data_IF_078572508454
#
_entry.id   IF_078572508454
#
_cell.length_a   1.000
_cell.length_b   1.000
_cell.length_c   1.000
_cell.angle_alpha   90.00
_cell.angle_beta   90.00
_cell.angle_gamma   90.00
#
_symmetry.space_group_name_H-M   'P 1'
#
loop_
_entity.id
_entity.type
_entity.pdbx_description
1 polymer ?
#
# COMPACT_ATOMS: atom_id res chain seq x y z
N UNK A 1 21.59 6.76 7.81
CA UNK A 1 20.74 5.63 6.93
C UNK A 1 19.27 5.28 7.72
N UNK A 2 19.02 5.26 8.51
CA UNK A 2 18.24 4.81 9.57
C UNK A 2 16.90 6.02 9.61
N UNK A 3 17.37 7.73 9.45
CA UNK A 3 16.67 8.54 8.61
C UNK A 3 16.43 8.66 7.25
N UNK A 4 16.78 8.08 6.89
CA UNK A 4 16.49 8.02 5.20
C UNK A 4 15.47 6.69 4.96
N UNK A 5 14.58 6.33 5.74
CA UNK A 5 13.61 5.41 6.16
C UNK A 5 12.62 5.67 6.83
N UNK A 6 12.03 6.49 6.73
CA UNK A 6 10.98 7.48 7.70
C UNK A 6 9.90 7.34 6.27
N UNK A 7 8.96 7.32 6.66
CA UNK A 7 8.10 5.79 7.61
C UNK A 7 9.30 4.32 6.76
N UNK A 8 9.53 3.58 8.12
CA UNK A 8 10.22 2.71 8.71
C UNK A 8 9.07 1.08 8.16
N UNK A 9 9.72 0.22 7.35
CA UNK A 9 8.72 -0.98 7.30
C UNK A 9 8.52 -1.28 8.61
N UNK A 10 7.52 -1.47 9.14
CA UNK A 10 6.98 -2.95 10.49
C UNK A 10 7.51 -3.83 10.98
N UNK A 11 7.99 -4.45 10.35
CA UNK A 11 8.58 -5.92 10.34
C UNK A 11 10.38 -5.79 10.29
N UNK A 12 10.96 -5.77 11.21
CA UNK A 12 12.40 -5.52 11.31
C UNK A 12 13.02 -6.02 10.30
N UNK A 13 12.76 -7.09 10.14
CA UNK A 13 13.66 -8.43 8.87
C UNK A 13 13.79 -7.62 7.53
N UNK A 14 12.99 -7.14 7.50
CA UNK A 14 12.54 -6.15 5.87
C UNK A 14 13.27 -4.75 6.11
N UNK A 15 12.95 -3.96 7.42
CA UNK A 15 13.79 -2.77 7.58
C UNK A 15 15.20 -2.80 7.16
N UNK A 16 15.89 -4.25 8.43
CA UNK A 16 17.48 -4.38 8.19
C UNK A 16 17.76 -4.45 6.48
N UNK A 17 16.91 -5.20 5.63
CA UNK A 17 17.00 -5.47 4.30
C UNK A 17 17.18 -4.45 3.63
N UNK A 18 16.53 -3.48 3.90
CA UNK A 18 16.42 -2.04 3.23
C UNK A 18 17.35 -1.47 3.84
N UNK A 19 18.21 -1.11 4.62
CA UNK A 19 19.23 -0.56 4.87
C UNK A 19 20.71 -1.34 4.51
N UNK A 20 20.89 -2.41 4.26
CA UNK A 20 21.88 -3.52 3.69
C UNK A 20 22.01 -2.90 1.93
N UNK A 21 20.43 -2.71 1.30
CA UNK A 21 20.70 -2.61 0.38
C UNK A 21 21.02 -1.30 -0.03
N UNK A 22 20.58 0.04 0.78
CA UNK A 22 21.10 1.18 0.50
C UNK A 22 21.96 1.37 0.74
N UNK A 23 23.14 0.73 1.73
CA UNK A 23 24.17 1.27 2.42
C UNK A 23 25.29 0.11 1.23
N UNK A 24 25.01 -0.74 0.47
CA UNK A 24 25.51 -1.09 -0.60
C UNK A 24 25.45 -0.80 -2.74
N UNK A 25 24.40 0.52 -2.40
CA UNK A 25 24.43 1.37 -3.52
C UNK A 25 25.12 2.35 -3.48
N UNK A 26 25.81 2.74 -4.48
CA UNK A 26 26.60 4.39 -4.90
C UNK A 26 25.73 5.32 -4.12
N UNK A 27 26.04 6.22 -3.70
CA UNK A 27 25.35 7.58 -3.21
C UNK A 27 24.99 8.43 -3.75
N UNK A 28 24.60 8.79 -5.15
CA UNK A 28 23.87 9.46 -5.74
C UNK A 28 22.30 8.37 -6.37
N UNK A 29 22.54 7.01 -6.37
CA UNK A 29 21.16 6.33 -6.41
C UNK A 29 20.54 6.09 -4.98
N UNK A 30 20.48 6.69 -3.83
CA UNK A 30 20.37 6.09 -2.48
C UNK A 30 18.61 7.18 -2.28
N UNK A 31 19.34 7.70 -2.50
CA UNK A 31 18.05 9.02 -1.97
C UNK A 31 16.72 8.49 -3.16
N UNK A 32 16.73 8.39 -4.28
CA UNK A 32 15.87 7.48 -5.26
C UNK A 32 15.09 6.34 -4.36
N UNK A 33 16.32 4.87 -4.03
CA UNK A 33 15.65 3.95 -3.97
C UNK A 33 14.92 4.20 -2.25
N UNK A 34 15.46 5.23 -1.59
CA UNK A 34 14.95 5.16 -0.21
C UNK A 34 13.44 5.63 -0.47
N UNK A 35 13.40 6.75 -1.55
CA UNK A 35 12.01 7.01 -1.87
C UNK A 35 10.98 6.03 -1.96
N UNK A 36 11.54 5.32 -3.16
CA UNK A 36 10.62 4.14 -3.04
C UNK A 36 10.46 3.14 -2.05
N UNK A 37 11.49 2.94 -0.90
CA UNK A 37 11.41 2.49 0.11
C UNK A 37 10.25 2.57 1.28
N UNK A 38 10.54 4.08 1.29
CA UNK A 38 9.55 4.85 2.17
C UNK A 38 7.87 5.15 1.72
N UNK A 39 7.77 4.86 0.30
CA UNK A 39 6.32 4.58 -0.16
C UNK A 39 5.82 3.28 0.09
N UNK A 40 6.36 2.42 -0.34
CA UNK A 40 6.01 0.98 -0.04
C UNK A 40 5.75 0.40 1.21
N UNK A 41 6.62 1.26 2.60
CA UNK A 41 6.57 1.19 3.82
C UNK A 41 4.93 1.74 4.26
N UNK A 42 4.81 2.99 3.69
CA UNK A 42 3.99 3.56 4.30
C UNK A 42 2.83 2.80 3.73
N UNK A 43 2.59 2.46 2.26
CA UNK A 43 1.63 1.91 1.46
C UNK A 43 1.29 0.50 2.49
N UNK A 44 2.63 -0.48 2.82
CA UNK A 44 2.55 -1.64 3.64
C UNK A 44 1.71 -1.11 4.16
N UNK A 45 2.22 0.03 5.49
CA UNK A 45 1.22 0.18 6.54
C UNK A 45 -0.24 0.41 6.70
N UNK A 46 -0.26 0.96 5.88
CA UNK A 46 -1.99 1.22 5.25
C UNK A 46 -3.08 -0.32 4.90
N UNK A 47 -1.66 -0.73 4.77
CA UNK A 47 -2.71 -2.19 4.49
C UNK A 47 -2.65 -3.47 5.56
N UNK A 48 -1.65 -2.78 6.32
CA UNK A 48 -1.94 -3.86 7.71
C UNK A 48 -3.27 -3.35 8.76
N UNK A 49 -3.89 -2.21 8.14
CA UNK A 49 -4.49 -1.50 9.06
C UNK A 49 -6.49 -2.24 9.29
N UNK A 50 -5.83 -2.81 7.52
CA UNK A 50 -7.05 -4.26 7.45
C UNK A 50 -7.06 -5.39 8.05
N UNK A 51 -6.03 -5.62 8.19
CA UNK A 51 -5.30 -7.13 9.26
C UNK A 51 -6.35 -7.44 10.23
N UNK A 52 -7.31 -8.47 9.63
CA UNK A 52 -8.46 -9.03 10.91
C UNK A 52 -9.50 -8.25 11.19
N UNK A 53 -9.27 -7.04 10.42
CA UNK A 53 -10.94 -6.52 9.99
C UNK A 53 -11.90 -6.51 8.74
N UNK A 54 -11.14 -7.46 7.72
CA UNK A 54 -11.93 -7.57 6.61
C UNK A 54 -12.92 -9.08 6.34
N UNK A 55 -14.06 -8.48 6.38
CA UNK A 55 -15.22 -9.01 6.79
C UNK A 55 -15.97 -10.06 5.43
N UNK A 56 -16.61 -11.27 5.24
CA UNK A 56 -17.46 -11.53 4.68
C UNK A 56 -18.30 -10.58 3.66
N UNK A 57 -18.90 -9.50 4.65
CA UNK A 57 -19.38 -8.22 4.14
C UNK A 57 -18.93 -7.62 3.08
N UNK A 58 -17.69 -7.28 3.71
CA UNK A 58 -16.77 -6.66 2.71
C UNK A 58 -16.71 -6.73 1.78
N UNK A 59 -16.40 -7.99 1.79
CA UNK A 59 -15.91 -9.40 0.39
C UNK A 59 -17.33 -8.72 -0.81
N UNK A 60 -18.39 -9.29 0.04
CA UNK A 60 -19.88 -9.38 -0.87
C UNK A 60 -20.04 -7.62 -1.54
N UNK A 61 -19.88 -6.66 -0.68
CA UNK A 61 -19.99 -5.23 -0.96
C UNK A 61 -19.07 -4.77 -2.27
N UNK A 62 -17.67 -5.48 -2.05
CA UNK A 62 -16.89 -5.66 -3.01
C UNK A 62 -17.03 -6.10 -4.03
N UNK A 63 -17.34 -6.87 -3.97
CA UNK A 63 -18.11 -8.11 -5.22
C UNK A 63 -19.44 -7.30 -6.14
N UNK A 64 -19.89 -6.53 -5.43
CA UNK A 64 -21.32 -6.25 -6.00
C UNK A 64 -20.97 -4.76 -6.92
N UNK A 65 -19.34 -4.40 -6.61
CA UNK A 65 -19.05 -2.80 -7.44
C UNK A 65 -17.88 -3.44 -8.69
N UNK A 66 -17.97 -4.70 -8.59
CA UNK A 66 -16.69 -5.37 -9.40
C UNK A 66 -17.74 -5.60 -10.89
N UNK A 67 -16.64 -5.40 -12.06
CA UNK A 67 -17.33 -5.81 -13.41
C UNK A 67 -17.55 -7.20 -13.45
N UNK A 68 -18.43 -7.65 -14.53
CA UNK A 68 -19.49 -8.79 -14.46
C UNK A 68 -18.40 -10.32 -14.55
N UNK A 69 -17.39 -9.65 -15.38
CA UNK A 69 -16.42 -10.99 -16.22
C UNK A 69 -15.48 -10.95 -14.58
N UNK A 70 -15.03 -9.74 -13.82
CA UNK A 70 -14.09 -10.45 -12.91
C UNK A 70 -15.26 -10.91 -11.38
N UNK A 71 -16.00 -10.26 -11.41
CA UNK A 71 -17.11 -10.65 -10.07
C UNK A 71 -17.37 -12.05 -10.10
N UNK A 72 -17.45 -12.79 -11.49
CA UNK A 72 -17.62 -14.52 -11.29
C UNK A 72 -16.63 -15.23 -11.55
N UNK A 73 -15.32 -14.57 -11.63
CA UNK A 73 -14.43 -15.53 -11.26
C UNK A 73 -14.07 -15.02 -9.15
N UNK A 74 -13.73 -14.04 -9.29
CA UNK A 74 -13.45 -14.03 -7.48
C UNK A 74 -14.76 -14.26 -6.30
N UNK A 75 -16.05 -13.95 -7.28
CA UNK A 75 -16.95 -15.10 -6.55
C UNK A 75 -16.91 -16.03 -6.53
N UNK A 76 -16.74 -17.03 -7.42
CA UNK A 76 -15.69 -18.76 -7.54
C UNK A 76 -15.27 -18.82 -6.30
N UNK A 77 -13.87 -18.14 -6.53
CA UNK A 77 -13.08 -18.16 -5.64
C UNK A 77 -13.19 -18.13 -4.28
N UNK A 78 -14.16 -17.21 -3.96
CA UNK A 78 -14.60 -17.16 -2.70
C UNK A 78 -14.02 -15.98 -1.64
N UNK A 79 -14.31 -15.53 -0.76
CA UNK A 79 -13.54 -14.47 0.45
C UNK A 79 -12.72 -15.38 0.89
N UNK A 80 -12.00 -16.48 1.11
CA UNK A 80 -11.19 -17.11 1.80
C UNK A 80 -9.78 -16.43 0.78
N UNK A 81 -9.92 -16.73 -0.34
CA UNK A 81 -9.02 -16.88 -1.14
C UNK A 81 -8.83 -15.06 -1.42
N UNK A 82 -9.81 -14.43 -1.15
CA UNK A 82 -9.17 -12.95 -1.53
C UNK A 82 -9.07 -12.25 -0.51
N UNK A 83 -9.37 -12.71 0.93
CA UNK A 83 -9.02 -11.73 2.36
C UNK A 83 -8.33 -10.85 2.48
N UNK A 84 -7.15 -12.09 1.72
CA UNK A 84 -5.74 -11.22 1.61
C UNK A 84 -5.56 -10.43 0.41
N UNK A 85 -6.39 -10.13 -0.25
CA UNK A 85 -5.65 -8.95 -1.39
C UNK A 85 -5.88 -7.89 -1.10
N UNK A 86 -4.88 -7.18 -1.85
CA UNK A 86 -4.76 -5.50 -1.89
C UNK A 86 -6.09 -4.78 -1.75
N UNK A 87 -6.87 -5.23 -2.84
CA UNK A 87 -8.05 -4.68 -3.43
C UNK A 87 -8.98 -4.61 -2.32
N UNK A 88 -9.17 -5.82 -2.05
CA UNK A 88 -10.52 -5.97 -1.00
C UNK A 88 -9.95 -5.22 0.57
N UNK A 89 -8.79 -5.55 0.95
CA UNK A 89 -8.24 -4.85 2.34
C UNK A 89 -8.73 -3.66 2.01
N UNK A 90 -8.06 -2.46 1.26
CA UNK A 90 -8.18 -1.39 1.00
C UNK A 90 -10.19 -0.53 0.44
N UNK A 91 -11.04 -1.56 0.35
CA UNK A 91 -12.25 -1.39 -0.12
C UNK A 91 -13.07 -1.21 1.47
N UNK A 92 -12.42 -2.32 2.52
CA UNK A 92 -13.13 -2.58 3.47
C UNK A 92 -12.41 -1.16 4.58
N UNK A 93 -11.00 -0.76 4.22
CA UNK A 93 -10.74 0.08 5.15
C UNK A 93 -11.34 1.30 5.07
N UNK A 94 -11.63 1.51 2.88
CA UNK A 94 -12.34 2.82 2.86
C UNK A 94 -14.21 2.94 3.54
N UNK A 95 -14.50 1.20 3.31
CA UNK A 95 -15.87 1.64 4.22
C UNK A 95 -15.99 2.04 5.76
N UNK A 96 -14.77 1.88 6.74
CA UNK A 96 -14.32 2.51 7.82
C UNK A 96 -13.82 3.87 7.57
N UNK A 97 -14.15 4.41 6.50
CA UNK A 97 -13.37 6.10 6.81
C UNK A 97 -12.11 6.72 6.64
N UNK A 98 -11.15 5.14 6.55
CA UNK A 98 -10.32 4.87 6.44
C UNK A 98 -9.36 4.88 5.11
N UNK A 99 -9.77 6.30 4.61
CA UNK A 99 -8.73 6.50 3.03
C UNK A 99 -7.47 6.28 3.14
N UNK A 100 -6.95 5.98 1.84
CA UNK A 100 -5.62 5.66 1.72
C UNK A 100 -4.59 7.04 1.49
N UNK A 101 -5.32 7.93 0.53
CA UNK A 101 -4.45 9.14 0.48
C UNK A 101 -4.56 9.80 1.85
N UNK A 102 -5.13 9.98 2.74
CA UNK A 102 -5.45 10.80 3.84
C UNK A 102 -4.35 10.27 4.86
N UNK A 103 -4.14 8.77 5.04
CA UNK A 103 -3.41 7.68 5.75
C UNK A 103 -2.02 8.30 5.07
N UNK A 104 -1.51 7.97 3.68
CA UNK A 104 -0.41 8.28 3.41
C UNK A 104 -0.07 10.00 3.65
N UNK A 105 -0.87 10.81 3.28
CA UNK A 105 -0.34 11.71 3.22
C UNK A 105 0.41 12.52 5.09
N UNK A 106 -0.31 11.72 5.99
CA UNK A 106 -0.28 12.16 7.20
C UNK A 106 1.41 11.43 7.36
N UNK A 107 1.39 10.40 7.32
CA UNK A 107 2.56 9.23 7.41
C UNK A 107 3.69 10.03 6.71
N UNK A 108 3.56 10.03 5.50
CA UNK A 108 4.88 10.66 4.06
C UNK A 108 5.43 12.02 4.48
N UNK A 109 6.86 12.07 4.16
CA UNK A 109 7.48 13.81 3.88
C UNK A 109 6.32 14.28 2.64
N UNK A 110 6.36 15.34 3.16
CA UNK A 110 5.89 16.54 1.87
C UNK A 110 6.47 16.38 0.76
N UNK A 111 7.61 16.37 0.54
CA UNK A 111 8.22 15.70 -1.02
C UNK A 111 8.02 14.31 -1.25
N UNK A 112 7.84 13.34 -0.68
CA UNK A 112 7.29 11.92 -0.96
C UNK A 112 5.95 12.30 -1.63
N UNK A 113 5.06 13.00 -0.45
CA UNK A 113 3.65 12.94 -0.82
C UNK A 113 3.77 13.65 -2.26
N UNK A 114 4.10 14.63 -2.71
CA UNK A 114 4.34 15.37 -3.72
C UNK A 114 4.61 14.42 -5.03
N UNK A 115 5.72 13.89 -4.90
CA UNK A 115 6.21 12.66 -5.87
C UNK A 115 4.96 11.70 -6.44
N UNK A 116 4.39 11.05 -4.82
CA UNK A 116 3.27 9.97 -4.66
C UNK A 116 1.60 10.69 -6.08
N UNK A 117 1.39 11.79 -5.79
CA UNK A 117 1.05 12.44 -6.62
C UNK A 117 0.52 12.79 -7.71
N UNK A 118 2.13 13.85 -8.16
CA UNK A 118 2.66 13.12 -9.47
C UNK A 118 2.27 11.61 -10.42
N UNK A 119 3.17 10.24 -9.51
CA UNK A 119 2.69 8.98 -10.05
C UNK A 119 1.20 9.17 -10.30
N UNK A 120 0.51 9.25 -9.18
CA UNK A 120 -1.04 8.65 -9.58
C UNK A 120 -1.67 9.41 -10.52
N UNK A 121 -0.87 10.99 -10.51
CA UNK A 121 -1.64 11.59 -11.98
C UNK A 121 -1.05 11.57 -13.05
N UNK A 122 0.21 10.61 -13.40
CA UNK A 122 0.59 10.46 -14.11
C UNK A 122 0.07 8.85 -14.88
N UNK A 123 -0.29 8.06 -13.86
CA UNK A 123 -1.29 6.49 -14.34
C UNK A 123 -2.36 6.97 -14.60
N UNK A 124 -3.26 8.26 -14.26
CA UNK A 124 -4.40 7.94 -14.83
C UNK A 124 -4.74 8.85 -16.31
N UNK A 125 -3.29 9.83 -17.03
CA UNK A 125 -3.29 9.90 -18.68
C UNK A 125 -2.72 9.14 -19.39
N UNK A 126 -1.79 7.54 -19.35
CA UNK A 126 -1.66 7.01 -19.58
C UNK A 126 -2.75 5.62 -20.30
#
# INVERSE_FOLDING_TARGET
MEELLIPRHPLDKSHQAQLAFLAALPEAQRAEHARLFRLGNATYRYQQQAQGEVTEEDFHHWLAGLPEKIRVVIARDGFEASKNSWPLRRHALERRDLGQDAFLEAILSPEDWAYQQQVAYDTKLS
#
